data_IF_485371077531
#
_entry.id   IF_485371077531
#
_cell.length_a   1.000
_cell.length_b   1.000
_cell.length_c   1.000
_cell.angle_alpha   90.00
_cell.angle_beta   90.00
_cell.angle_gamma   90.00
#
_symmetry.space_group_name_H-M   'P 1'
#
loop_
_entity.id
_entity.type
_entity.pdbx_description
1 polymer ?
#
# COMPACT_ATOMS: atom_id res chain seq x y z
N UNK A 1 -5.14 12.11 -21.28
CA UNK A 1 -3.74 11.77 -20.78
C UNK A 1 -3.58 10.32 -19.48
N UNK A 2 -2.70 9.24 -19.71
CA UNK A 2 -3.09 8.09 -18.84
C UNK A 2 -2.44 8.16 -18.18
N UNK A 3 -2.35 7.68 -16.44
CA UNK A 3 -1.51 7.80 -15.58
C UNK A 3 -0.69 6.71 -15.56
N UNK A 4 -0.60 5.87 -16.26
CA UNK A 4 0.54 4.96 -16.92
C UNK A 4 1.76 5.37 -17.54
N UNK A 5 1.56 6.36 -18.12
CA UNK A 5 2.85 6.82 -18.94
C UNK A 5 4.62 6.80 -17.83
N UNK A 6 4.13 7.33 -16.40
CA UNK A 6 5.20 7.81 -15.38
C UNK A 6 6.31 6.30 -14.93
N UNK A 7 5.25 5.35 -14.91
CA UNK A 7 5.82 3.63 -13.91
C UNK A 7 6.72 3.23 -14.89
N UNK A 8 7.01 3.58 -16.08
CA UNK A 8 7.90 2.05 -16.87
C UNK A 8 9.22 2.53 -16.96
N UNK A 9 9.92 3.88 -16.89
CA UNK A 9 11.48 4.39 -16.56
C UNK A 9 11.99 3.78 -15.52
N UNK A 10 11.33 4.07 -14.57
CA UNK A 10 11.86 4.04 -13.02
C UNK A 10 12.41 2.18 -13.18
N UNK A 11 11.24 1.25 -13.34
CA UNK A 11 11.20 -0.58 -13.78
C UNK A 11 12.01 -0.77 -14.59
N UNK A 12 12.15 -0.09 -15.68
CA UNK A 12 13.63 -0.25 -16.79
C UNK A 12 14.61 -0.32 -16.56
N UNK A 13 14.71 0.96 -15.71
CA UNK A 13 16.23 1.12 -15.61
C UNK A 13 16.60 0.59 -14.28
N UNK A 14 16.31 0.20 -13.23
CA UNK A 14 16.37 -0.66 -12.25
C UNK A 14 16.60 -2.15 -12.70
N UNK A 15 15.98 -2.60 -13.66
CA UNK A 15 16.15 -4.15 -14.21
C UNK A 15 16.94 -4.24 -14.98
N UNK A 16 17.45 -2.92 -16.02
CA UNK A 16 18.33 -3.22 -16.82
C UNK A 16 20.09 -3.87 -15.92
N UNK A 17 19.94 -2.81 -14.75
CA UNK A 17 21.40 -2.63 -13.84
C UNK A 17 21.47 -3.99 -13.31
N UNK A 18 20.27 -4.44 -12.87
CA UNK A 18 20.37 -5.74 -12.25
C UNK A 18 20.64 -7.20 -13.34
N UNK A 19 20.00 -6.35 -14.54
CA UNK A 19 20.33 -7.41 -15.81
C UNK A 19 21.82 -7.61 -16.14
N UNK A 20 22.31 -6.00 -16.42
CA UNK A 20 23.48 -6.18 -16.99
C UNK A 20 24.52 -6.97 -15.96
N UNK A 21 24.42 -6.17 -14.31
CA UNK A 21 25.33 -7.09 -13.15
C UNK A 21 25.22 -8.34 -13.63
N UNK A 22 24.21 -9.31 -13.75
CA UNK A 22 23.90 -11.12 -13.23
C UNK A 22 24.52 -11.05 -14.33
N UNK A 23 24.14 -10.99 -15.71
CA UNK A 23 24.87 -11.70 -17.13
C UNK A 23 26.48 -10.86 -17.46
N UNK A 24 26.77 -9.93 -16.85
CA UNK A 24 28.41 -9.95 -16.73
C UNK A 24 28.97 -10.86 -15.48
N UNK A 25 28.17 -11.02 -14.29
CA UNK A 25 29.12 -12.09 -13.64
C UNK A 25 28.60 -13.41 -14.01
N UNK A 26 27.55 -13.63 -14.85
CA UNK A 26 27.38 -15.20 -15.47
C UNK A 26 28.07 -15.08 -16.89
N UNK A 27 28.67 -14.40 -17.42
CA UNK A 27 29.17 -14.35 -18.48
C UNK A 27 31.07 -15.32 -18.25
N UNK A 28 31.59 -14.42 -16.92
CA UNK A 28 33.04 -14.99 -16.33
C UNK A 28 32.72 -16.94 -16.06
N UNK A 29 30.92 -16.97 -15.45
CA UNK A 29 31.10 -18.38 -14.72
C UNK A 29 30.94 -19.53 -16.78
N UNK A 30 30.02 -18.40 -17.35
CA UNK A 30 29.99 -19.34 -18.49
C UNK A 30 31.61 -19.76 -19.56
N UNK A 31 31.97 -18.45 -19.54
CA UNK A 31 33.82 -18.58 -20.08
C UNK A 31 34.28 -20.05 -19.81
N UNK A 32 34.38 -20.26 -18.54
CA UNK A 32 34.84 -21.16 -17.27
C UNK A 32 34.49 -22.05 -17.78
N UNK A 33 33.31 -22.50 -17.72
CA UNK A 33 32.89 -23.47 -17.87
C UNK A 33 33.33 -24.13 -19.31
N UNK A 34 33.05 -23.42 -19.86
CA UNK A 34 33.39 -23.29 -21.84
C UNK A 34 34.51 -23.67 -22.36
N UNK A 35 35.45 -23.24 -21.83
CA UNK A 35 36.87 -23.05 -21.98
C UNK A 35 37.32 -24.08 -22.09
N UNK A 36 37.42 -25.25 -21.49
CA UNK A 36 37.85 -26.48 -21.74
C UNK A 36 37.56 -27.50 -22.90
N UNK A 37 36.34 -27.16 -23.36
CA UNK A 37 35.82 -27.49 -24.25
C UNK A 37 35.82 -27.03 -25.92
N UNK A 38 36.45 -26.40 -25.63
CA UNK A 38 37.62 -25.86 -27.28
C UNK A 38 36.08 -25.17 -27.95
N UNK A 39 35.09 -24.69 -27.93
CA UNK A 39 33.68 -24.71 -28.39
C UNK A 39 34.49 -23.69 -29.73
N UNK A 40 33.23 -23.89 -30.85
CA UNK A 40 33.60 -23.18 -31.91
C UNK A 40 33.28 -21.74 -32.17
N UNK A 41 33.62 -21.08 -32.50
CA UNK A 41 34.03 -19.09 -32.59
C UNK A 41 32.83 -18.59 -32.26
N UNK A 42 31.29 -19.54 -33.15
CA UNK A 42 30.02 -18.82 -32.87
C UNK A 42 29.67 -18.54 -31.95
N UNK A 43 29.96 -20.04 -30.97
CA UNK A 43 29.44 -19.94 -29.47
C UNK A 43 30.05 -18.76 -28.91
N UNK A 44 31.12 -18.26 -28.80
CA UNK A 44 31.88 -17.37 -28.29
C UNK A 44 31.42 -16.08 -28.39
N UNK A 45 31.07 -15.71 -29.89
CA UNK A 45 30.29 -14.58 -30.55
C UNK A 45 28.74 -14.37 -29.92
N UNK A 46 27.86 -15.76 -29.62
CA UNK A 46 26.96 -16.04 -29.48
C UNK A 46 27.00 -15.44 -28.01
N UNK A 47 27.80 -15.67 -26.82
CA UNK A 47 27.68 -15.68 -25.60
C UNK A 47 28.41 -13.68 -25.67
N UNK A 48 29.22 -13.38 -26.29
CA UNK A 48 29.42 -12.04 -25.75
C UNK A 48 27.75 -11.14 -26.19
N UNK A 49 27.29 -11.76 -27.43
CA UNK A 49 25.57 -11.19 -27.43
C UNK A 49 25.31 -10.98 -26.64
N UNK A 50 25.09 -12.21 -26.08
CA UNK A 50 23.89 -12.32 -25.12
C UNK A 50 24.48 -11.75 -23.51
N UNK A 51 25.52 -11.71 -23.04
CA UNK A 51 26.15 -11.08 -21.96
C UNK A 51 26.27 -9.37 -22.18
N UNK A 52 26.65 -8.97 -23.41
CA UNK A 52 26.72 -7.26 -23.08
C UNK A 52 26.30 -6.63 -24.30
N UNK A 53 25.24 -7.06 -25.34
CA UNK A 53 24.01 -6.56 -26.10
C UNK A 53 23.01 -6.68 -25.76
N UNK A 54 22.17 -7.75 -25.54
CA UNK A 54 21.10 -8.23 -24.86
C UNK A 54 20.67 -7.33 -23.84
N UNK A 55 21.87 -7.05 -22.61
CA UNK A 55 20.68 -5.85 -21.98
C UNK A 55 20.68 -4.66 -22.57
N UNK A 56 20.59 -4.34 -23.33
CA UNK A 56 21.03 -3.02 -23.82
C UNK A 56 19.54 -3.31 -24.67
N UNK A 57 19.45 -4.57 -25.38
CA UNK A 57 18.40 -4.27 -26.60
C UNK A 57 17.02 -4.50 -25.68
N UNK A 58 17.10 -5.37 -24.48
CA UNK A 58 16.24 -5.83 -23.93
C UNK A 58 15.58 -4.45 -22.91
N UNK A 59 16.48 -3.66 -22.61
CA UNK A 59 15.98 -2.14 -22.08
C UNK A 59 15.16 -1.37 -23.41
N UNK A 60 15.92 -1.37 -24.56
CA UNK A 60 15.02 -0.48 -25.52
C UNK A 60 13.90 -0.96 -25.77
N UNK A 61 13.92 -2.22 -25.48
CA UNK A 61 12.56 -3.15 -25.99
C UNK A 61 11.25 -2.83 -25.15
N UNK A 62 12.13 -2.80 -23.73
CA UNK A 62 10.83 -2.48 -22.88
C UNK A 62 10.67 -0.87 -22.92
N UNK A 63 11.55 0.07 -23.03
CA UNK A 63 11.38 1.18 -23.28
C UNK A 63 10.35 1.82 -24.38
N UNK A 64 10.47 1.33 -25.39
CA UNK A 64 9.47 1.38 -26.57
C UNK A 64 8.17 0.29 -26.66
N UNK A 65 8.01 -0.04 -25.56
CA UNK A 65 7.05 -1.06 -25.42
C UNK A 65 5.65 -0.17 -24.72
N UNK A 66 4.11 -0.47 -24.98
CA UNK A 66 2.81 0.23 -23.90
C UNK A 66 2.97 -0.45 -22.98
N UNK A 67 3.45 -1.57 -22.52
CA UNK A 67 3.46 -2.05 -20.89
C UNK A 67 4.60 -2.60 -20.79
N UNK A 68 5.69 -1.67 -19.89
CA UNK A 68 7.25 -1.83 -19.71
C UNK A 68 7.33 -3.22 -18.72
N UNK A 69 6.27 -3.89 -17.60
CA UNK A 69 6.08 -4.91 -17.00
C UNK A 69 5.61 -6.18 -17.62
N UNK A 70 5.36 -6.51 -19.38
CA UNK A 70 4.97 -6.78 -19.91
C UNK A 70 6.40 -7.22 -21.00
N UNK A 71 6.70 -6.68 -21.41
CA UNK A 71 8.22 -6.64 -22.02
C UNK A 71 9.15 -7.12 -21.03
N UNK A 72 9.05 -6.90 -19.98
CA UNK A 72 10.39 -7.52 -19.31
C UNK A 72 9.81 -9.02 -18.24
N UNK A 73 8.86 -9.01 -18.72
CA UNK A 73 8.62 -10.60 -18.52
C UNK A 73 9.09 -11.30 -19.17
N UNK A 74 8.56 -10.96 -20.82
CA UNK A 74 9.43 -11.60 -21.83
C UNK A 74 10.93 -11.63 -21.89
N UNK A 75 11.49 -10.78 -21.48
CA UNK A 75 13.17 -10.25 -21.88
C UNK A 75 13.70 -11.12 -20.66
N UNK A 76 13.11 -11.36 -19.68
CA UNK A 76 13.05 -12.66 -18.26
C UNK A 76 12.93 -14.28 -18.91
N UNK A 77 12.31 -14.36 -19.47
CA UNK A 77 12.10 -15.71 -20.12
C UNK A 77 13.28 -16.18 -21.04
N UNK A 78 13.73 -14.99 -22.07
CA UNK A 78 14.48 -15.14 -22.70
C UNK A 78 15.86 -15.01 -22.00
N UNK A 79 16.37 -14.63 -21.36
CA UNK A 79 17.45 -14.30 -20.02
C UNK A 79 17.16 -16.38 -19.31
N UNK A 80 16.25 -16.47 -19.11
CA UNK A 80 15.90 -17.94 -18.63
C UNK A 80 16.14 -18.88 -19.56
N UNK A 81 15.80 -18.75 -20.48
CA UNK A 81 16.24 -19.78 -21.84
C UNK A 81 17.86 -19.65 -22.04
N UNK A 82 18.40 -18.49 -22.70
CA UNK A 82 19.35 -18.95 -22.54
C UNK A 82 20.62 -19.07 -21.18
N UNK A 83 19.86 -19.00 -20.24
CA UNK A 83 20.53 -19.80 -19.56
C UNK A 83 20.02 -21.70 -19.32
N UNK A 84 18.98 -21.90 -19.39
CA UNK A 84 19.25 -23.16 -20.01
C UNK A 84 19.96 -23.64 -20.64
N UNK A 85 20.19 -23.23 -21.68
CA UNK A 85 20.90 -23.14 -23.29
C UNK A 85 22.40 -23.59 -22.77
N UNK A 86 22.86 -22.29 -21.81
CA UNK A 86 24.42 -22.29 -21.05
C UNK A 86 24.49 -23.47 -20.38
N UNK A 87 24.08 -24.25 -19.97
CA UNK A 87 24.05 -25.18 -18.77
C UNK A 87 24.15 -26.50 -20.09
N UNK A 88 23.21 -26.80 -20.90
CA UNK A 88 23.78 -27.55 -22.02
C UNK A 88 24.79 -27.32 -22.43
N UNK A 89 25.47 -26.33 -23.42
CA UNK A 89 26.43 -26.20 -23.29
C UNK A 89 27.83 -26.20 -22.81
N UNK A 90 27.79 -26.11 -21.50
CA UNK A 90 28.88 -26.69 -20.42
C UNK A 90 28.95 -27.75 -20.15
N UNK A 91 28.29 -28.54 -20.84
CA UNK A 91 28.02 -30.14 -20.51
C UNK A 91 27.66 -30.57 -19.03
N UNK A 92 26.75 -29.91 -18.33
CA UNK A 92 26.12 -29.79 -17.06
C UNK A 92 27.71 -29.93 -16.06
N UNK A 93 28.03 -29.35 -16.67
CA UNK A 93 29.13 -28.89 -15.23
C UNK A 93 28.61 -28.32 -13.67
N UNK A 94 28.08 -28.81 -12.69
CA UNK A 94 27.58 -28.82 -11.76
C UNK A 94 27.62 -27.43 -10.79
N UNK A 95 28.30 -27.06 -10.99
CA UNK A 95 28.44 -25.97 -10.22
C UNK A 95 28.21 -24.58 -10.87
N UNK A 96 28.52 -24.62 -12.37
CA UNK A 96 28.13 -23.25 -13.28
C UNK A 96 26.95 -23.40 -13.28
N UNK A 97 26.55 -24.46 -14.08
CA UNK A 97 24.94 -25.26 -14.37
C UNK A 97 23.98 -24.31 -13.13
N UNK A 98 24.17 -24.90 -11.75
CA UNK A 98 23.28 -24.82 -10.50
C UNK A 98 23.17 -23.33 -10.68
N UNK A 99 24.30 -22.50 -10.70
CA UNK A 99 24.91 -21.13 -10.42
C UNK A 99 23.89 -20.70 -11.62
N UNK A 100 24.10 -21.02 -12.84
CA UNK A 100 23.52 -20.49 -13.82
C UNK A 100 21.33 -20.67 -13.52
N UNK A 101 21.37 -21.50 -13.26
CA UNK A 101 19.83 -22.13 -13.04
C UNK A 101 19.19 -21.71 -11.91
N UNK A 102 20.00 -21.52 -10.61
CA UNK A 102 19.43 -20.63 -9.71
C UNK A 102 19.63 -19.11 -9.66
N UNK A 103 20.40 -18.41 -10.73
CA UNK A 103 20.02 -16.89 -10.83
C UNK A 103 19.50 -16.78 -11.70
N UNK A 104 18.44 -17.39 -12.89
CA UNK A 104 17.60 -17.05 -13.62
C UNK A 104 16.13 -17.55 -12.71
N UNK A 105 16.03 -18.27 -11.95
CA UNK A 105 14.94 -18.58 -10.87
C UNK A 105 14.79 -17.45 -10.15
N UNK A 106 16.15 -16.70 -9.04
CA UNK A 106 16.14 -15.33 -8.65
C UNK A 106 15.84 -14.10 -9.11
N UNK A 107 15.56 -13.94 -10.43
CA UNK A 107 15.36 -13.19 -11.25
C UNK A 107 13.95 -13.37 -11.40
N UNK A 108 13.22 -14.37 -12.04
CA UNK A 108 12.37 -14.91 -12.32
C UNK A 108 10.93 -14.40 -11.14
N UNK A 109 11.77 -15.10 -9.71
CA UNK A 109 10.71 -14.68 -8.66
C UNK A 109 10.69 -13.60 -8.27
N UNK A 110 11.55 -12.44 -8.16
CA UNK A 110 11.94 -11.83 -7.89
C UNK A 110 11.17 -10.16 -8.36
N UNK A 111 10.89 -10.56 -9.86
CA UNK A 111 9.41 -9.70 -10.59
C UNK A 111 8.30 -10.04 -10.63
N UNK A 112 8.36 -11.71 -10.74
CA UNK A 112 6.74 -12.31 -11.30
C UNK A 112 6.21 -13.33 -10.16
N UNK A 113 6.92 -13.59 -9.10
CA UNK A 113 6.63 -14.33 -8.13
C UNK A 113 6.87 -15.67 -8.67
N UNK A 114 6.39 -16.67 -7.90
CA UNK A 114 6.98 -18.05 -7.92
C UNK A 114 5.76 -18.54 -9.16
N UNK A 115 4.66 -17.90 -9.59
CA UNK A 115 3.75 -18.53 -10.74
C UNK A 115 4.84 -18.58 -11.94
N UNK A 116 5.20 -17.01 -11.74
CA UNK A 116 6.44 -16.75 -12.55
C UNK A 116 7.74 -17.83 -12.61
N UNK A 117 8.37 -17.92 -11.72
CA UNK A 117 9.08 -19.14 -12.06
C UNK A 117 9.06 -20.33 -12.38
N UNK A 118 7.71 -21.14 -12.35
CA UNK A 118 7.45 -22.04 -13.44
C UNK A 118 7.35 -21.78 -14.59
N UNK A 119 6.74 -20.91 -14.92
CA UNK A 119 7.22 -20.22 -16.86
C UNK A 119 8.66 -19.99 -17.07
N UNK A 120 9.50 -19.30 -16.02
CA UNK A 120 10.74 -19.65 -16.10
C UNK A 120 11.54 -21.09 -16.16
N UNK A 121 11.22 -22.02 -15.12
CA UNK A 121 11.73 -23.59 -15.18
C UNK A 121 11.38 -23.92 -16.63
N UNK A 122 10.39 -23.82 -17.73
CA UNK A 122 9.82 -24.29 -18.81
C UNK A 122 10.71 -23.81 -19.65
N UNK A 123 10.88 -22.20 -19.49
CA UNK A 123 11.43 -21.46 -20.49
C UNK A 123 13.55 -22.42 -20.66
N UNK A 124 13.65 -22.29 -19.64
CA UNK A 124 15.20 -22.88 -18.99
C UNK A 124 15.43 -24.46 -19.59
N UNK A 125 14.02 -24.95 -19.21
CA UNK A 125 14.64 -26.84 -20.19
C UNK A 125 14.15 -26.82 -21.28
N UNK A 126 13.00 -25.31 -22.17
CA UNK A 126 13.22 -25.78 -23.55
C UNK A 126 14.83 -24.95 -23.81
N UNK A 127 15.40 -24.19 -23.67
CA UNK A 127 16.75 -23.59 -23.52
C UNK A 127 17.67 -24.78 -23.56
N UNK A 128 17.46 -25.40 -22.47
CA UNK A 128 18.48 -26.75 -22.36
C UNK A 128 18.01 -28.15 -23.57
N UNK A 129 17.00 -28.03 -23.89
CA UNK A 129 16.84 -29.16 -25.15
C UNK A 129 17.14 -28.37 -26.16
N UNK A 130 17.50 -27.10 -26.57
CA UNK A 130 17.80 -26.36 -27.57
C UNK A 130 19.60 -27.00 -27.64
N UNK A 131 20.10 -26.55 -26.81
CA UNK A 131 21.97 -26.83 -26.41
C UNK A 131 22.06 -28.77 -26.74
N UNK A 132 21.17 -29.42 -26.69
CA UNK A 132 21.37 -30.80 -26.44
C UNK A 132 20.83 -31.39 -28.19
N UNK A 133 20.20 -30.15 -28.77
CA UNK A 133 20.43 -30.75 -30.48
C UNK A 133 21.18 -29.95 -31.08
N UNK A 134 22.28 -29.18 -30.35
CA UNK A 134 23.34 -28.55 -30.94
C UNK A 134 24.77 -29.15 -30.86
N UNK A 135 24.74 -29.56 -29.37
CA UNK A 135 25.94 -30.14 -28.61
C UNK A 135 26.11 -31.80 -28.45
N UNK A 136 26.86 -32.66 -28.37
CA UNK A 136 26.66 -33.87 -28.24
C UNK A 136 26.75 -34.17 -26.66
N UNK A 137 25.42 -34.45 -26.12
CA UNK A 137 25.01 -34.83 -24.54
C UNK A 137 26.37 -35.61 -24.05
N UNK A 138 27.27 -34.53 -22.83
CA UNK A 138 28.07 -34.69 -22.22
C UNK A 138 27.71 -34.28 -20.72
N UNK A 139 28.22 -34.75 -20.07
CA UNK A 139 28.42 -34.74 -18.34
C UNK A 139 29.80 -35.02 -17.90
N UNK A 140 30.31 -33.40 -17.61
CA UNK A 140 31.16 -33.08 -16.66
C UNK A 140 31.15 -33.09 -15.27
N UNK A 141 31.57 -34.26 -14.36
CA UNK A 141 31.14 -34.40 -13.06
C UNK A 141 32.16 -33.46 -12.06
N UNK A 142 33.12 -33.26 -12.86
CA UNK A 142 34.12 -32.54 -11.75
C UNK A 142 34.37 -31.30 -11.77
N UNK A 143 34.32 -30.04 -11.27
CA UNK A 143 34.47 -28.90 -10.87
C UNK A 143 36.12 -28.29 -10.98
N UNK A 144 36.88 -27.73 -12.53
CA UNK A 144 38.27 -27.36 -11.90
C UNK A 144 38.05 -26.48 -10.84
N UNK A 145 39.39 -25.99 -10.30
CA UNK A 145 39.50 -25.01 -9.00
C UNK A 145 39.08 -23.47 -10.08
N UNK A 146 39.63 -23.43 -11.14
CA UNK A 146 39.58 -22.06 -11.99
C UNK A 146 38.21 -21.77 -12.44
N UNK A 147 37.29 -22.88 -12.54
CA UNK A 147 36.06 -22.78 -12.59
C UNK A 147 35.25 -22.51 -11.43
N UNK A 148 35.10 -23.17 -9.88
CA UNK A 148 34.95 -22.88 -8.83
C UNK A 148 35.31 -21.24 -8.20
N UNK A 149 36.18 -20.83 -8.52
CA UNK A 149 36.67 -19.35 -8.39
C UNK A 149 36.06 -18.30 -9.52
N UNK A 150 35.86 -18.66 -10.57
CA UNK A 150 34.77 -17.75 -11.51
C UNK A 150 33.50 -17.69 -10.64
N UNK A 151 33.37 -19.00 -10.46
CA UNK A 151 31.55 -18.90 -10.01
C UNK A 151 31.54 -18.43 -8.67
N UNK A 152 32.35 -18.04 -7.61
CA UNK A 152 32.24 -16.88 -6.73
C UNK A 152 31.91 -15.40 -6.52
N UNK A 153 32.47 -14.80 -7.76
CA UNK A 153 31.82 -13.16 -7.82
C UNK A 153 30.15 -13.74 -7.61
N UNK A 154 29.79 -14.30 -8.66
CA UNK A 154 28.47 -14.28 -9.16
C UNK A 154 27.88 -15.00 -7.85
N UNK A 155 28.05 -16.05 -7.08
CA UNK A 155 27.25 -16.67 -6.12
C UNK A 155 27.19 -15.60 -5.09
N UNK A 156 28.34 -15.27 -4.48
CA UNK A 156 28.54 -13.68 -3.47
C UNK A 156 27.61 -12.98 -3.70
N UNK A 157 28.07 -11.71 -4.52
CA UNK A 157 27.41 -10.52 -5.33
C UNK A 157 25.99 -10.45 -5.77
N UNK A 158 25.82 -11.43 -6.75
CA UNK A 158 24.18 -11.41 -7.39
C UNK A 158 23.47 -11.32 -6.08
N UNK A 159 23.15 -12.70 -5.34
CA UNK A 159 22.09 -12.54 -4.61
C UNK A 159 22.19 -11.38 -3.66
N UNK A 160 23.32 -10.77 -2.89
CA UNK A 160 23.15 -9.93 -2.26
C UNK A 160 22.46 -8.34 -2.59
N UNK A 161 23.05 -8.50 -4.06
CA UNK A 161 23.12 -7.14 -5.19
C UNK A 161 20.93 -7.32 -4.98
N UNK A 162 20.90 -8.01 -5.47
CA UNK A 162 19.16 -8.80 -5.74
C UNK A 162 18.08 -8.17 -4.31
N UNK A 163 18.57 -8.74 -3.53
CA UNK A 163 18.44 -9.22 -2.20
C UNK A 163 18.14 -7.31 -1.48
N UNK A 164 19.42 -6.47 -1.74
CA UNK A 164 19.44 -5.51 -1.69
C UNK A 164 18.42 -4.19 -2.13
N UNK A 165 18.12 -4.84 -3.29
CA UNK A 165 17.48 -4.11 -4.49
C UNK A 165 15.68 -4.20 -4.00
N UNK A 166 15.49 -5.50 -3.86
CA UNK A 166 14.31 -5.51 -3.25
C UNK A 166 14.15 -5.35 -1.95
N UNK A 167 14.73 -5.15 -1.13
CA UNK A 167 14.94 -4.49 0.02
C UNK A 167 14.23 -2.98 -0.22
N UNK A 168 15.06 -2.56 -0.90
CA UNK A 168 14.91 -0.57 -0.76
C UNK A 168 13.75 -0.76 -1.80
N UNK A 169 13.16 -1.48 -2.71
CA UNK A 169 11.67 -1.32 -3.10
C UNK A 169 10.68 -1.48 -2.31
N UNK A 170 11.08 -2.55 -1.41
CA UNK A 170 10.10 -2.97 -0.48
C UNK A 170 9.64 -1.64 1.05
N UNK A 171 10.59 -1.03 1.16
CA UNK A 171 10.70 0.16 1.97
C UNK A 171 10.13 1.76 1.27
N UNK A 172 10.39 1.52 -0.05
CA UNK A 172 10.01 2.71 -1.09
C UNK A 172 8.76 2.52 -0.80
N UNK A 173 7.97 1.48 -1.43
CA UNK A 173 6.64 1.10 -1.34
C UNK A 173 5.78 1.37 -0.35
N UNK A 174 6.37 0.93 0.85
CA UNK A 174 6.06 1.06 2.18
C UNK A 174 5.92 2.70 2.30
N UNK A 175 7.01 3.30 2.29
CA UNK A 175 6.88 4.93 2.58
C UNK A 175 6.02 5.87 1.57
N UNK A 176 5.39 5.19 0.53
CA UNK A 176 4.72 5.89 -0.32
C UNK A 176 2.72 5.56 -0.39
N UNK A 177 2.78 4.32 0.41
CA UNK A 177 1.63 3.55 1.11
C UNK A 177 1.23 4.79 2.33
N UNK A 178 2.19 4.99 3.09
CA UNK A 178 1.93 5.91 4.23
C UNK A 178 1.69 7.19 3.92
N UNK A 179 2.66 8.15 2.77
CA UNK A 179 2.21 9.30 2.18
C UNK A 179 0.73 9.04 1.47
N UNK A 180 0.36 8.04 0.93
CA UNK A 180 -1.02 8.35 -0.02
C UNK A 180 -2.29 7.90 1.23
N UNK A 181 -1.64 7.42 2.45
CA UNK A 181 -2.90 7.08 3.00
C UNK A 181 -2.77 8.69 4.72
N UNK A 182 -2.02 9.56 4.41
CA UNK A 182 -1.62 10.76 5.04
C UNK A 182 -2.15 11.96 4.12
N UNK A 183 -2.07 11.85 2.72
CA UNK A 183 -3.20 12.39 2.01
C UNK A 183 -4.53 12.15 1.76
N UNK A 184 -5.06 11.02 2.80
CA UNK A 184 -6.58 10.57 2.35
C UNK A 184 -7.15 11.52 3.55
N UNK A 185 -8.19 12.23 2.72
CA UNK A 185 -8.83 13.25 3.36
C UNK A 185 -10.01 12.40 4.38
N UNK A 186 -10.28 10.67 4.13
CA UNK A 186 -11.16 9.95 4.76
C UNK A 186 -11.03 8.94 5.57
N UNK A 187 -11.59 8.54 6.68
CA UNK A 187 -11.47 7.53 7.63
C UNK A 187 -11.72 6.26 6.83
N UNK A 188 -10.49 4.90 7.03
CA UNK A 188 -11.01 3.86 6.27
C UNK A 188 -12.05 2.96 6.44
N UNK A 189 -12.59 3.05 7.78
CA UNK A 189 -13.25 2.70 8.66
C UNK A 189 -14.91 2.89 8.30
N UNK A 190 -14.95 4.16 8.50
CA UNK A 190 -16.07 5.19 8.49
C UNK A 190 -16.68 5.55 6.93
N UNK A 191 -15.77 5.85 6.38
CA UNK A 191 -15.64 6.51 5.39
C UNK A 191 -15.97 8.22 5.23
N UNK A 192 -16.19 8.55 6.45
CA UNK A 192 -16.37 9.77 6.41
C UNK A 192 -14.94 10.80 6.88
N UNK A 193 -15.16 11.90 6.76
CA UNK A 193 -13.84 12.94 7.20
C UNK A 193 -13.26 12.09 8.08
N UNK A 194 -11.38 11.94 8.09
CA UNK A 194 -10.98 11.86 8.96
C UNK A 194 -10.63 13.11 9.76
N UNK A 195 -10.25 13.03 10.81
CA UNK A 195 -9.61 13.77 11.59
C UNK A 195 -8.77 15.15 11.39
N UNK A 196 -7.87 15.07 11.08
CA UNK A 196 -7.47 16.25 10.19
C UNK A 196 -8.23 16.87 9.06
N UNK A 197 -8.91 16.49 8.25
CA UNK A 197 -10.01 17.05 7.18
C UNK A 197 -10.96 17.86 7.74
N UNK A 198 -12.12 17.15 8.93
CA UNK A 198 -12.64 17.24 9.43
C UNK A 198 -12.32 19.11 10.30
N UNK A 199 -10.82 18.56 11.32
CA UNK A 199 -11.11 20.15 11.23
C UNK A 199 -10.27 21.12 10.68
N UNK A 200 -9.68 21.00 9.44
CA UNK A 200 -9.90 22.03 8.15
C UNK A 200 -11.09 22.66 7.79
N UNK A 201 -12.03 21.82 7.80
CA UNK A 201 -13.36 22.21 7.30
C UNK A 201 -13.77 22.98 8.58
N UNK A 202 -13.63 22.53 9.87
CA UNK A 202 -14.17 23.51 10.96
C UNK A 202 -13.61 24.85 10.96
N UNK A 203 -12.13 24.91 10.68
CA UNK A 203 -11.56 26.32 10.76
C UNK A 203 -12.32 27.03 9.27
N UNK A 204 -12.26 26.80 8.32
CA UNK A 204 -12.89 27.30 7.13
C UNK A 204 -14.80 27.46 7.39
N UNK A 205 -15.00 26.84 8.24
CA UNK A 205 -16.65 27.26 8.55
C UNK A 205 -16.34 28.29 9.47
N UNK A 206 -15.37 28.39 10.54
CA UNK A 206 -15.65 29.59 11.39
C UNK A 206 -15.40 30.36 10.83
N UNK A 207 -14.21 30.93 10.01
CA UNK A 207 -14.11 31.85 9.00
C UNK A 207 -15.06 32.52 8.69
N UNK A 208 -16.29 31.58 8.22
CA UNK A 208 -17.09 32.47 7.17
C UNK A 208 -18.20 32.76 7.91
N UNK A 209 -18.48 32.06 9.61
CA UNK A 209 -19.35 32.19 10.34
C UNK A 209 -19.15 33.91 10.99
N UNK A 210 -17.58 33.65 11.56
CA UNK A 210 -17.03 35.42 11.57
C UNK A 210 -17.10 36.69 10.71
N UNK A 211 -17.22 36.03 9.32
CA UNK A 211 -17.29 36.85 8.46
C UNK A 211 -18.80 37.64 7.80
N UNK A 212 -19.56 36.56 7.58
CA UNK A 212 -20.57 36.32 7.23
C UNK A 212 -21.61 36.92 8.44
N UNK A 213 -21.75 36.65 9.76
CA UNK A 213 -22.44 36.74 10.64
C UNK A 213 -23.03 35.67 10.23
N UNK A 214 -22.92 34.50 10.13
CA UNK A 214 -23.86 33.35 9.49
C UNK A 214 -24.15 32.47 11.10
N UNK A 215 -24.97 31.83 11.17
CA UNK A 215 -24.86 30.63 12.23
C UNK A 215 -24.42 29.43 12.05
N UNK A 216 -23.97 28.88 12.67
CA UNK A 216 -24.08 27.33 12.53
C UNK A 216 -23.39 26.69 13.80
N UNK A 217 -23.60 25.60 13.95
CA UNK A 217 -23.22 24.52 15.22
C UNK A 217 -22.48 23.35 14.93
N UNK A 218 -21.75 22.85 15.63
CA UNK A 218 -20.69 22.03 15.70
C UNK A 218 -21.57 20.75 16.98
N UNK A 219 -20.89 19.59 16.38
CA UNK A 219 -21.40 18.13 17.28
C UNK A 219 -20.43 17.74 17.74
N UNK A 220 -20.01 17.20 18.66
CA UNK A 220 -19.64 16.15 19.24
C UNK A 220 -20.01 15.00 19.59
N UNK A 221 -19.47 14.12 19.34
CA UNK A 221 -20.56 12.70 19.27
C UNK A 221 -19.49 11.51 19.91
N UNK A 222 -20.00 10.92 21.50
CA UNK A 222 -19.25 9.69 21.68
C UNK A 222 -20.12 8.46 21.50
N UNK A 223 -19.60 7.13 21.28
CA UNK A 223 -19.75 6.18 21.41
C UNK A 223 -20.06 5.64 23.35
N UNK A 224 -21.41 5.81 23.64
CA UNK A 224 -21.15 5.24 25.30
C UNK A 224 -20.52 4.08 25.37
N UNK A 225 -19.38 3.49 26.37
CA UNK A 225 -19.12 2.43 26.81
C UNK A 225 -18.21 1.97 25.70
N UNK A 226 -18.14 1.84 24.61
CA UNK A 226 -17.29 1.34 23.37
C UNK A 226 -16.10 0.47 23.98
N UNK A 227 -15.51 1.02 24.69
CA UNK A 227 -14.48 0.22 25.27
C UNK A 227 -15.12 -1.19 25.88
N UNK A 228 -16.14 -1.42 26.82
CA UNK A 228 -16.92 -2.48 27.14
C UNK A 228 -17.45 -3.06 25.94
N UNK A 229 -17.30 -2.46 24.83
CA UNK A 229 -18.43 -3.44 23.80
C UNK A 229 -17.33 -4.32 22.90
N UNK A 230 -15.90 -3.44 23.15
CA UNK A 230 -14.66 -4.12 22.68
C UNK A 230 -14.64 -5.21 23.46
N UNK A 231 -14.61 -5.16 25.26
CA UNK A 231 -14.05 -6.27 25.76
C UNK A 231 -14.84 -7.26 25.39
N UNK A 232 -16.05 -7.27 25.65
CA UNK A 232 -16.97 -8.25 25.61
C UNK A 232 -17.73 -9.07 23.93
N UNK A 233 -17.56 -8.26 23.27
CA UNK A 233 -18.07 -8.99 21.79
C UNK A 233 -17.09 -8.77 20.90
N UNK A 234 -15.42 -8.11 21.46
CA UNK A 234 -14.50 -7.70 20.46
C UNK A 234 -14.27 -6.84 19.44
N UNK A 235 -13.30 -6.22 19.04
CA UNK A 235 -12.84 -5.59 18.42
C UNK A 235 -14.00 -5.59 16.71
N UNK A 236 -13.99 -6.71 16.32
CA UNK A 236 -14.79 -6.94 14.87
C UNK A 236 -16.20 -6.28 15.12
N UNK A 237 -16.85 -6.34 16.20
CA UNK A 237 -18.16 -6.13 16.65
C UNK A 237 -18.48 -4.58 17.24
N UNK A 238 -16.99 -4.42 17.27
CA UNK A 238 -16.86 -2.32 17.74
C UNK A 238 -16.52 -1.44 16.14
N UNK A 239 -15.93 -2.50 15.58
CA UNK A 239 -15.88 -2.15 13.92
C UNK A 239 -17.17 -1.96 13.16
N UNK A 240 -18.06 -2.89 13.51
CA UNK A 240 -19.39 -2.65 13.04
C UNK A 240 -20.03 -1.60 13.82
N UNK A 241 -19.86 -1.72 14.85
CA UNK A 241 -20.94 -0.14 15.53
C UNK A 241 -20.63 1.25 15.31
N UNK A 242 -19.14 1.56 14.40
CA UNK A 242 -18.74 2.44 14.42
C UNK A 242 -19.27 2.40 12.84
N UNK A 243 -18.88 1.86 11.69
CA UNK A 243 -19.38 1.62 10.64
C UNK A 243 -21.13 1.96 10.40
N UNK A 244 -22.00 1.88 11.42
CA UNK A 244 -23.61 2.09 11.55
C UNK A 244 -23.42 3.10 11.86
N UNK A 245 -22.97 3.72 12.86
CA UNK A 245 -22.88 5.22 13.41
C UNK A 245 -22.72 6.08 12.13
N UNK A 246 -21.64 5.42 11.48
CA UNK A 246 -21.40 6.42 9.86
C UNK A 246 -22.17 6.49 9.20
N UNK A 247 -23.02 5.22 8.97
CA UNK A 247 -24.44 5.01 7.96
C UNK A 247 -25.38 5.76 8.44
N UNK A 248 -26.17 6.18 9.76
CA UNK A 248 -26.66 6.42 10.35
C UNK A 248 -26.42 8.19 10.39
N UNK A 249 -25.19 8.56 10.58
CA UNK A 249 -24.81 10.13 10.41
C UNK A 249 -25.21 10.41 8.36
N UNK A 250 -24.80 9.77 7.14
CA UNK A 250 -24.57 9.86 6.30
C UNK A 250 -25.99 9.84 6.16
N UNK A 251 -27.36 9.15 6.50
CA UNK A 251 -28.59 9.34 6.18
C UNK A 251 -29.20 10.30 6.87
N UNK A 252 -28.76 10.88 7.89
CA UNK A 252 -29.65 11.81 9.21
C UNK A 252 -28.94 13.40 8.36
N UNK A 253 -27.95 13.67 7.89
CA UNK A 253 -27.18 14.62 7.61
C UNK A 253 -27.49 15.29 6.32
N UNK A 254 -27.90 16.52 5.81
CA UNK A 254 -27.75 17.34 4.90
C UNK A 254 -26.71 17.30 4.03
N UNK A 255 -27.01 17.44 2.79
CA UNK A 255 -24.99 17.57 1.92
C UNK A 255 -24.90 18.57 2.30
N UNK A 256 -25.22 19.43 3.10
CA UNK A 256 -23.64 20.83 2.89
C UNK A 256 -23.50 20.23 4.24
N UNK A 257 -23.87 19.45 5.04
CA UNK A 257 -23.26 18.87 6.42
C UNK A 257 -21.86 18.28 6.60
N UNK A 258 -21.20 18.16 7.20
CA UNK A 258 -19.90 17.30 7.50
C UNK A 258 -19.82 16.78 8.15
N UNK A 259 -19.70 15.53 8.26
CA UNK A 259 -19.47 14.77 9.00
C UNK A 259 -17.89 14.14 9.18
N UNK A 260 -17.32 13.79 10.41
CA UNK A 260 -15.90 12.88 10.72
C UNK A 260 -16.10 12.56 11.63
N UNK A 261 -14.29 11.33 11.64
CA UNK A 261 -14.45 10.24 12.88
C UNK A 261 -13.33 11.24 13.60
N UNK A 262 -13.28 11.88 14.60
CA UNK A 262 -12.55 12.61 15.18
C UNK A 262 -11.56 11.62 15.92
N UNK A 263 -11.31 10.78 16.87
CA UNK A 263 -11.16 9.70 17.68
C UNK A 263 -11.71 8.84 17.41
N UNK A 264 -11.24 7.28 18.06
CA UNK A 264 -11.70 5.84 17.90
C UNK A 264 -12.74 5.72 17.91
N UNK A 265 -13.63 6.07 19.16
CA UNK A 265 -15.19 6.23 18.91
C UNK A 265 -15.44 7.78 19.21
N UNK A 266 -15.26 8.65 18.72
CA UNK A 266 -15.40 9.85 18.68
C UNK A 266 -15.90 10.34 17.07
N UNK A 267 -17.40 11.28 17.19
CA UNK A 267 -17.29 11.89 15.69
C UNK A 267 -17.81 13.27 15.80
N UNK A 268 -17.46 13.82 14.83
CA UNK A 268 -17.89 14.69 14.96
C UNK A 268 -18.53 15.42 13.29
N UNK A 269 -19.62 16.44 14.11
CA UNK A 269 -20.17 17.32 12.86
C UNK A 269 -20.40 18.85 12.79
N UNK A 270 -19.56 19.02 11.45
CA UNK A 270 -20.48 20.73 11.56
C UNK A 270 -21.89 20.56 10.77
N UNK A 271 -22.83 21.61 10.97
CA UNK A 271 -23.93 22.14 10.77
C UNK A 271 -24.23 23.42 10.11
N UNK A 272 -23.80 23.92 9.29
CA UNK A 272 -23.71 25.23 8.59
C UNK A 272 -25.18 25.94 8.27
N UNK A 273 -25.70 27.00 9.17
CA UNK A 273 -26.40 28.05 8.65
C UNK A 273 -27.37 27.22 9.82
N UNK A 274 -27.36 26.20 10.73
CA UNK A 274 -28.79 25.67 12.00
C UNK A 274 -28.96 26.34 12.43
N UNK A 275 -29.54 26.95 13.10
CA UNK A 275 -29.76 27.79 14.83
C UNK A 275 -29.64 26.17 15.87
N UNK A 276 -29.35 26.43 17.05
CA UNK A 276 -29.02 25.66 18.13
C UNK A 276 -30.52 24.54 18.54
N UNK A 277 -31.66 25.21 19.08
CA UNK A 277 -32.84 24.47 18.29
C UNK A 277 -33.20 23.49 17.77
N UNK A 278 -32.72 23.62 15.98
CA UNK A 278 -33.03 22.33 15.49
C UNK A 278 -31.53 21.88 15.33
N UNK A 279 -30.86 22.23 15.88
CA UNK A 279 -29.54 20.93 15.95
C UNK A 279 -29.74 20.03 16.83
N UNK A 280 -29.96 20.55 18.14
CA UNK A 280 -31.05 19.56 18.75
C UNK A 280 -31.88 18.50 18.71
N UNK A 281 -32.45 19.01 17.73
CA UNK A 281 -33.69 18.43 17.67
C UNK A 281 -33.16 17.19 16.35
N UNK A 282 -32.28 17.89 15.90
CA UNK A 282 -31.55 16.68 14.30
C UNK A 282 -30.79 15.53 15.11
N UNK A 283 -30.14 16.13 16.21
CA UNK A 283 -29.26 15.22 16.78
C UNK A 283 -30.00 13.97 18.10
N UNK A 284 -30.72 14.86 18.41
CA UNK A 284 -31.65 14.10 19.37
C UNK A 284 -32.31 13.01 18.34
N UNK A 285 -32.73 12.87 17.35
CA UNK A 285 -33.44 12.42 16.42
C UNK A 285 -32.55 10.96 15.92
N UNK A 286 -31.12 11.88 15.74
CA UNK A 286 -30.33 10.51 15.16
C UNK A 286 -29.67 9.86 16.38
N UNK A 287 -29.85 10.40 18.17
CA UNK A 287 -29.24 9.06 18.89
C UNK A 287 -30.53 8.59 19.19
N UNK A 288 -31.34 8.42 19.01
CA UNK A 288 -33.02 8.04 19.11
C UNK A 288 -32.67 6.43 17.96
N UNK A 289 -32.20 7.15 17.19
CA UNK A 289 -32.49 6.25 15.56
C UNK A 289 -30.85 5.05 15.73
N UNK A 290 -30.29 5.56 16.42
CA UNK A 290 -28.83 4.99 16.50
C UNK A 290 -29.20 4.15 17.49
N UNK A 291 -30.52 4.29 18.84
CA UNK A 291 -30.35 3.98 19.76
C UNK A 291 -31.10 2.63 19.58
N UNK A 292 -31.85 2.59 18.61
CA UNK A 292 -33.19 1.63 18.15
C UNK A 292 -32.13 0.65 17.09
N UNK A 293 -30.70 0.36 16.99
CA UNK A 293 -30.18 -0.79 15.84
C UNK A 293 -30.02 -1.61 16.56
N UNK A 294 -30.96 -2.89 15.88
CA UNK A 294 -30.63 -4.04 16.30
C UNK A 294 -29.54 -4.43 15.35
N UNK A 295 -28.19 -5.20 16.14
CA UNK A 295 -27.00 -5.94 15.57
C UNK A 295 -27.73 -7.07 14.89
N UNK A 296 -27.34 -7.59 14.00
CA UNK A 296 -27.60 -8.84 13.37
C UNK A 296 -26.97 -9.82 14.39
N UNK A 297 -25.53 -9.62 14.58
CA UNK A 297 -24.50 -10.70 15.31
C UNK A 297 -24.74 -11.12 16.79
N UNK A 298 -25.38 -9.71 16.97
CA UNK A 298 -25.72 -10.20 18.66
C UNK A 298 -26.91 -8.71 18.86
N UNK A 299 -28.64 -9.88 19.36
CA UNK A 299 -29.74 -9.22 19.36
C UNK A 299 -29.56 -7.84 20.42
N UNK A 300 -29.14 -8.57 21.72
CA UNK A 300 -29.27 -8.04 22.97
C UNK A 300 -28.02 -6.63 22.53
N UNK A 301 -26.86 -6.52 22.23
CA UNK A 301 -26.54 -5.41 22.35
C UNK A 301 -26.97 -4.45 22.29
N UNK A 302 -26.99 -3.25 23.10
CA UNK A 302 -27.33 -2.20 23.33
C UNK A 302 -26.29 -1.09 23.29
N UNK A 303 -26.33 -0.14 22.68
CA UNK A 303 -25.67 1.30 21.99
C UNK A 303 -26.24 2.52 22.29
N UNK A 304 -25.58 3.30 22.78
CA UNK A 304 -26.48 4.38 22.89
C UNK A 304 -24.63 5.44 22.58
N UNK A 305 -25.44 7.02 22.47
CA UNK A 305 -24.25 7.85 21.98
C UNK A 305 -24.57 8.83 22.83
N UNK A 306 -23.50 9.32 23.48
CA UNK A 306 -23.58 11.10 24.29
C UNK A 306 -23.08 12.31 22.88
N UNK A 307 -24.19 13.54 22.97
CA UNK A 307 -24.06 14.25 22.10
C UNK A 307 -23.67 15.56 22.74
N UNK A 308 -22.52 16.55 22.37
CA UNK A 308 -22.39 17.90 22.76
C UNK A 308 -22.44 18.87 21.83
N UNK A 309 -22.78 19.70 22.11
CA UNK A 309 -23.61 20.36 20.91
C UNK A 309 -22.67 21.95 21.72
N UNK A 310 -22.41 22.77 19.87
CA UNK A 310 -21.62 23.96 20.89
C UNK A 310 -22.27 25.07 19.41
N UNK A 311 -23.05 26.07 19.28
CA UNK A 311 -23.70 26.83 18.85
C UNK A 311 -22.29 27.98 18.80
N UNK A 312 -21.53 28.64 16.71
CA UNK A 312 -20.94 29.51 16.52
C UNK A 312 -21.19 30.52 17.82
N UNK A 313 -20.26 31.17 18.47
CA UNK A 313 -20.48 32.72 19.03
C UNK A 313 -19.67 33.65 18.20
N UNK A 314 -20.15 34.81 18.37
CA UNK A 314 -18.66 36.13 17.87
C UNK A 314 -17.56 36.32 19.47
N UNK A 315 -18.07 35.44 19.89
CA UNK A 315 -16.62 35.68 21.52
C UNK A 315 -15.80 34.92 21.15
N UNK A 316 -15.82 33.54 20.25
CA UNK A 316 -14.84 32.39 20.01
C UNK A 316 -13.74 32.89 19.62
N UNK A 317 -12.34 33.06 19.95
CA UNK A 317 -11.35 33.42 19.56
C UNK A 317 -10.87 32.59 18.15
N UNK A 318 -11.16 31.93 18.21
CA UNK A 318 -10.43 30.51 17.39
C UNK A 318 -11.30 29.80 17.00
N UNK A 319 -11.36 28.97 16.09
CA UNK A 319 -12.44 27.07 15.87
C UNK A 319 -12.00 26.43 16.77
N UNK A 320 -11.22 26.54 17.77
CA UNK A 320 -10.51 25.63 18.65
C UNK A 320 -11.40 26.25 20.08
N UNK A 321 -11.42 27.22 20.27
CA UNK A 321 -12.78 27.21 21.73
C UNK A 321 -13.67 27.41 21.18
N UNK A 322 -14.27 27.45 19.79
CA UNK A 322 -15.76 26.35 19.52
C UNK A 322 -15.77 25.13 19.67
N UNK A 323 -14.52 24.41 19.73
CA UNK A 323 -14.49 22.97 19.75
C UNK A 323 -14.67 22.24 20.89
N UNK A 324 -13.93 23.65 21.83
CA UNK A 324 -13.56 22.90 23.59
C UNK A 324 -14.69 23.47 24.03
N UNK A 325 -15.81 23.85 23.69
CA UNK A 325 -17.21 24.19 23.91
C UNK A 325 -18.36 23.21 23.56
N UNK A 326 -17.99 22.40 22.52
CA UNK A 326 -18.78 21.46 22.38
C UNK A 326 -18.21 19.99 22.94
N UNK A 327 -16.90 20.07 23.37
CA UNK A 327 -16.05 19.26 24.21
C UNK A 327 -17.06 19.28 25.70
N UNK A 328 -17.12 19.98 25.97
CA UNK A 328 -17.56 20.39 27.68
C UNK A 328 -18.93 19.93 27.88
N UNK A 329 -19.50 20.27 26.74
CA UNK A 329 -21.50 19.99 26.38
C UNK A 329 -21.28 18.65 26.63
N UNK A 330 -19.87 18.13 25.59
CA UNK A 330 -19.76 16.21 25.63
C UNK A 330 -19.96 15.83 26.91
N UNK A 331 -18.67 15.73 27.41
CA UNK A 331 -18.75 16.16 28.94
C UNK A 331 -19.65 15.77 30.08
N UNK A 332 -20.51 16.96 29.55
CA UNK A 332 -22.14 17.10 30.43
C UNK A 332 -22.85 15.98 29.91
N UNK A 333 -23.05 15.62 29.13
CA UNK A 333 -24.09 14.54 28.46
C UNK A 333 -23.35 13.24 29.33
N UNK A 334 -21.79 13.45 29.04
CA UNK A 334 -21.70 12.04 29.53
C UNK A 334 -21.71 11.88 31.36
N UNK A 335 -21.33 12.84 31.82
CA UNK A 335 -21.19 12.78 33.34
C UNK A 335 -23.13 12.98 33.66
N UNK A 336 -24.00 13.44 32.77
CA UNK A 336 -25.16 13.24 33.63
C UNK A 336 -26.21 12.16 33.57
N UNK A 337 -25.27 10.97 32.84
CA UNK A 337 -25.77 9.82 32.76
C UNK A 337 -26.23 9.38 31.50
N UNK A 338 -25.52 9.66 30.61
CA UNK A 338 -24.76 9.57 29.36
C UNK A 338 -26.50 9.64 28.07
N UNK A 339 -26.40 8.83 26.73
CA UNK A 339 -27.59 8.92 26.21
C UNK A 339 -28.26 10.25 25.84
N UNK A 340 -27.64 11.29 25.51
CA UNK A 340 -28.19 12.39 25.82
C UNK A 340 -27.69 13.56 24.66
N UNK A 341 -28.33 14.41 24.65
CA UNK A 341 -27.87 15.48 23.99
C UNK A 341 -27.75 16.86 24.91
N UNK A 342 -26.21 17.26 25.13
CA UNK A 342 -26.43 18.35 25.80
C UNK A 342 -25.88 19.94 24.68
N UNK A 343 -26.41 21.06 25.44
CA UNK A 343 -25.52 22.41 25.16
C UNK A 343 -24.64 23.26 26.15
N UNK A 344 -23.81 23.83 25.19
CA UNK A 344 -23.24 24.74 26.23
C UNK A 344 -24.06 25.88 27.12
N UNK A 345 -24.23 25.73 28.46
CA UNK A 345 -25.32 26.46 28.65
C UNK A 345 -24.44 28.04 29.43
N UNK A 346 -25.74 29.15 28.81
CA UNK A 346 -25.33 30.34 29.17
C UNK A 346 -24.63 30.67 30.18
N UNK A 347 -24.89 30.26 31.23
CA UNK A 347 -24.28 30.46 32.66
C UNK A 347 -22.69 30.33 32.40
N UNK A 348 -21.79 29.49 32.09
CA UNK A 348 -20.46 29.62 31.45
C UNK A 348 -19.37 30.55 30.96
N UNK A 349 -20.08 31.35 30.52
CA UNK A 349 -19.82 32.41 29.64
C UNK A 349 -19.49 33.65 30.13
N UNK A 350 -19.77 33.37 31.75
CA UNK A 350 -19.46 34.99 32.29
C UNK A 350 -18.21 34.63 33.65
N UNK A 351 -17.60 33.55 33.60
CA UNK A 351 -16.31 33.27 34.06
C UNK A 351 -15.13 33.27 33.62
N UNK A 352 -14.47 33.83 32.25
CA UNK A 352 -13.61 34.46 32.26
C UNK A 352 -13.53 35.81 31.90
#
# INVERSE_FOLDING_TARGET
MSAAEGTGLPLASRLYRSRTLGLTLGFVCVVFGMYPLDPAWWVWAWMLINAFVWPHVAFQLTLRSASALRSERRNLLFDSFCGGFWVGAMHFNPLPSVTTLSMMSMNNVAIGGPRFMLAGWVAQALGLGTALLIFTPAFIAVTTQAQLYACLPILMLYPLALGWICYRQALTLARHKRELLALSRTDSLSGLLNHGAWKDHLEIEFQRCRRDSMGAVIALIDIDHFKTINDTYGHVTGDIVLRQLSKVLRQNLRATDLAGRYGGDEFCVILPGMPLNRATEVMDALRDRFNALAYAQDPTLRVSLSIGLAPYQPTHADSTSWLNDADQALYDAKSSGRNRVSTVQEGWLRSV
#
